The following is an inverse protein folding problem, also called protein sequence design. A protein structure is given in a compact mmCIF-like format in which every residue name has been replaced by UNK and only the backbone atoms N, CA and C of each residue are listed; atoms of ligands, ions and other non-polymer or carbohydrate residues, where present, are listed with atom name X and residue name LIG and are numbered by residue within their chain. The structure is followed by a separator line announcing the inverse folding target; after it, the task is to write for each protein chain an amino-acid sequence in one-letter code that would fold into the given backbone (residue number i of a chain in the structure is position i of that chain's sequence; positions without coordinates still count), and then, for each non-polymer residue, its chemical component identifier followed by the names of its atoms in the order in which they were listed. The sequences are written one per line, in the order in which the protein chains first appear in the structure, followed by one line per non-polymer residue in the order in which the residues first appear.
data_IF_275808488073
#
_entry.id   IF_275808488073
#
_cell.length_a   1.000
_cell.length_b   1.000
_cell.length_c   1.000
_cell.angle_alpha   90.00
_cell.angle_beta   90.00
_cell.angle_gamma   90.00
#
_symmetry.space_group_name_H-M   'P 1'
#
loop_
_entity.id
_entity.type
_entity.pdbx_description
1 polymer ?
#
# COMPACT_ATOMS: atom_id res chain seq x y z
N UNK A 1 4.56 3.50 7.20
CA UNK A 1 4.50 2.33 6.39
C UNK A 1 5.33 0.73 7.40
N UNK A 2 5.21 -0.32 7.21
CA UNK A 2 5.62 -1.35 7.97
C UNK A 2 6.40 -1.88 6.60
N UNK A 3 8.18 -1.86 7.10
CA UNK A 3 8.47 -2.69 5.85
C UNK A 3 9.57 -3.85 6.57
N UNK A 4 10.09 -5.07 5.37
CA UNK A 4 10.71 -6.28 5.76
C UNK A 4 11.50 -5.89 6.52
N UNK A 5 12.28 -4.66 6.31
CA UNK A 5 13.36 -4.35 7.14
C UNK A 5 12.68 -3.48 8.30
N UNK A 6 12.77 -3.36 9.38
CA UNK A 6 12.00 -2.00 9.91
C UNK A 6 12.77 -2.26 11.48
N UNK A 7 12.85 -0.99 11.99
CA UNK A 7 13.09 -1.07 13.48
C UNK A 7 12.35 -1.53 14.44
N UNK A 8 11.48 -2.29 14.18
CA UNK A 8 10.10 -2.50 14.78
C UNK A 8 9.13 -1.80 15.56
N UNK A 9 8.03 -2.54 16.22
CA UNK A 9 7.32 -1.48 17.15
C UNK A 9 7.70 -0.89 18.07
N UNK A 10 8.63 -1.27 18.81
CA UNK A 10 8.85 -0.49 19.93
C UNK A 10 9.84 0.90 19.27
N UNK A 11 10.53 0.90 18.48
CA UNK A 11 10.63 2.17 17.70
C UNK A 11 9.59 3.04 17.51
N UNK A 12 8.73 2.50 16.82
CA UNK A 12 7.69 2.89 16.34
C UNK A 12 6.75 4.03 17.31
N UNK A 13 6.37 3.08 18.41
CA UNK A 13 5.57 3.74 19.17
C UNK A 13 6.50 4.60 19.71
N UNK A 14 8.02 4.57 20.07
CA UNK A 14 8.70 5.83 20.68
C UNK A 14 8.85 7.20 19.98
N UNK A 15 9.04 6.91 18.64
CA UNK A 15 8.54 7.64 17.69
C UNK A 15 7.42 8.51 17.75
N UNK A 16 6.01 7.57 18.10
CA UNK A 16 4.95 7.74 17.89
C UNK A 16 5.13 8.86 19.57
N UNK A 17 5.47 8.29 20.76
CA UNK A 17 5.52 9.43 21.81
C UNK A 17 6.04 10.57 21.60
N UNK A 18 7.32 10.63 20.88
CA UNK A 18 8.38 11.91 21.14
C UNK A 18 7.78 13.02 20.01
N UNK A 19 6.11 12.41 19.25
CA UNK A 19 5.78 13.48 17.76
C UNK A 19 4.26 13.39 18.50
N UNK A 20 4.01 13.54 19.51
CA UNK A 20 2.61 13.70 20.36
C UNK A 20 1.50 12.69 19.32
N UNK A 21 1.79 11.41 19.09
CA UNK A 21 0.82 11.10 17.95
C UNK A 21 0.06 10.04 18.69
N UNK A 22 -1.46 10.01 18.50
CA UNK A 22 -1.92 8.86 19.46
C UNK A 22 -2.49 8.15 19.01
N UNK A 23 -2.74 7.92 17.50
CA UNK A 23 -3.18 7.01 16.71
C UNK A 23 -2.55 7.05 15.30
N UNK A 24 -2.43 5.96 14.64
CA UNK A 24 -1.99 6.03 13.15
C UNK A 24 -2.18 4.58 12.53
N UNK A 25 -2.64 5.30 10.97
CA UNK A 25 -2.72 4.11 10.55
C UNK A 25 -1.36 3.62 9.96
N UNK A 26 -1.18 2.01 10.12
CA UNK A 26 -0.24 1.26 9.07
C UNK A 26 -0.54 0.32 7.98
N UNK A 27 0.37 -0.13 7.71
CA UNK A 27 0.27 -0.64 6.66
C UNK A 27 1.71 -1.40 6.11
N UNK A 28 1.97 -2.65 5.46
CA UNK A 28 3.25 -3.08 4.89
C UNK A 28 2.80 -2.32 3.72
N UNK A 29 4.43 -2.30 3.49
CA UNK A 29 4.71 -2.47 1.59
C UNK A 29 5.11 -3.85 0.94
N UNK A 30 3.55 -3.77 0.29
CA UNK A 30 3.26 -4.33 -0.91
C UNK A 30 4.17 -5.34 -1.75
N UNK A 31 5.61 -4.64 -1.93
CA UNK A 31 6.32 -4.77 -3.09
C UNK A 31 7.75 -5.21 -2.13
N UNK A 32 8.72 -6.42 -2.91
CA UNK A 32 9.76 -6.51 -2.46
C UNK A 32 10.41 -6.28 -3.62
N UNK A 33 12.11 -6.13 -3.01
CA UNK A 33 13.20 -6.04 -4.27
C UNK A 33 13.91 -7.18 -4.23
N UNK A 34 14.18 -7.67 -5.85
CA UNK A 34 14.70 -9.07 -6.23
C UNK A 34 16.45 -9.01 -5.63
N UNK A 35 16.97 -9.29 -5.07
CA UNK A 35 18.32 -9.96 -4.91
C UNK A 35 19.00 -11.22 -6.03
N UNK A 36 19.27 -10.61 -6.93
CA UNK A 36 19.46 -11.48 -8.05
C UNK A 36 20.71 -12.78 -7.50
N UNK A 37 20.88 -13.59 -7.95
CA UNK A 37 22.15 -13.98 -7.51
C UNK A 37 23.41 -13.56 -8.03
N UNK A 38 23.58 -13.04 -9.14
CA UNK A 38 24.81 -12.63 -9.94
C UNK A 38 25.05 -11.50 -8.93
N UNK A 39 24.16 -10.91 -8.21
CA UNK A 39 24.11 -9.50 -7.62
C UNK A 39 25.26 -9.15 -6.43
N UNK A 40 26.10 -8.65 -6.62
CA UNK A 40 27.33 -9.33 -5.66
C UNK A 40 26.58 -8.20 -4.20
N UNK A 41 25.95 -7.18 -4.00
CA UNK A 41 25.10 -6.77 -3.16
C UNK A 41 23.69 -6.52 -2.95
N UNK A 42 23.27 -6.33 -1.53
CA UNK A 42 22.14 -6.27 -1.41
C UNK A 42 21.43 -5.18 -2.13
N UNK A 43 20.26 -5.10 -3.27
CA UNK A 43 19.41 -4.02 -3.24
C UNK A 43 19.21 -2.89 -1.88
N UNK A 44 19.39 -1.74 -2.09
CA UNK A 44 18.40 -1.02 -1.18
C UNK A 44 17.01 -1.29 -0.92
N UNK A 45 16.47 -1.12 -0.10
CA UNK A 45 14.59 -1.62 0.28
C UNK A 45 14.28 -0.30 -0.54
N UNK A 46 14.51 0.68 -0.43
CA UNK A 46 13.48 2.03 -1.05
C UNK A 46 14.42 2.52 -2.00
N UNK A 47 14.16 3.84 -2.16
CA UNK A 47 14.81 4.85 -3.03
C UNK A 47 16.30 4.92 -3.38
N UNK A 48 16.44 4.96 -4.64
CA UNK A 48 18.03 4.85 -5.12
C UNK A 48 18.39 3.59 -5.41
N UNK A 49 17.47 2.55 -5.63
CA UNK A 49 18.06 1.38 -6.57
C UNK A 49 17.03 0.86 -7.00
N UNK A 50 17.30 0.56 -8.58
CA UNK A 50 16.75 0.26 -9.69
C UNK A 50 16.78 -1.63 -9.67
N UNK A 51 16.75 -1.78 -8.81
CA UNK A 51 16.63 -3.60 -9.16
C UNK A 51 14.90 -4.35 -9.11
N UNK A 52 14.59 -4.49 -9.88
CA UNK A 52 13.15 -5.65 -9.91
C UNK A 52 12.98 -6.10 -8.63
N UNK A 53 11.36 -5.25 -8.63
CA UNK A 53 10.63 -5.47 -7.75
C UNK A 53 9.75 -6.62 -7.92
N UNK A 54 8.93 -7.30 -6.51
CA UNK A 54 7.83 -8.17 -7.00
C UNK A 54 7.16 -7.79 -5.71
N UNK A 55 5.66 -8.60 -5.82
CA UNK A 55 4.23 -8.40 -5.04
C UNK A 55 4.69 -9.32 -4.07
N UNK A 56 4.90 -8.84 -2.68
CA UNK A 56 4.76 -9.81 -1.46
C UNK A 56 3.81 -9.57 -0.46
N UNK A 57 2.56 -10.68 -0.67
CA UNK A 57 1.53 -10.32 0.26
C UNK A 57 2.23 -10.66 1.80
N UNK A 58 2.97 -11.31 2.08
CA UNK A 58 3.62 -11.47 3.64
C UNK A 58 3.90 -10.53 4.06
N UNK A 59 3.70 -9.28 3.78
CA UNK A 59 3.82 -8.18 4.45
C UNK A 59 2.26 -8.02 5.21
N UNK A 60 1.63 -8.72 5.36
CA UNK A 60 0.05 -8.62 5.66
C UNK A 60 0.53 -9.43 6.99
N UNK A 61 1.06 -10.23 6.80
CA UNK A 61 1.46 -11.71 7.88
C UNK A 61 2.12 -10.95 9.06
N UNK A 62 3.05 -10.14 8.69
CA UNK A 62 4.43 -9.43 9.33
C UNK A 62 3.52 -8.73 10.29
N UNK A 63 2.97 -8.23 9.46
CA UNK A 63 2.10 -6.61 10.38
C UNK A 63 1.20 -6.97 11.29
N UNK A 64 0.17 -7.61 10.47
CA UNK A 64 -0.71 -8.35 11.60
C UNK A 64 -0.45 -9.34 12.94
N UNK A 65 1.09 -9.88 12.78
CA UNK A 65 1.90 -10.72 13.96
C UNK A 65 2.71 -9.65 15.13
N UNK A 66 2.98 -8.60 14.40
CA UNK A 66 3.64 -7.46 14.77
C UNK A 66 2.63 -7.02 15.44
N UNK A 67 1.50 -6.33 15.64
CA UNK A 67 0.87 -5.86 16.27
C UNK A 67 0.14 -6.56 17.47
N UNK A 68 -0.09 -7.86 16.98
CA UNK A 68 -0.49 -9.37 18.07
C UNK A 68 0.62 -9.26 19.34
N UNK A 69 1.69 -8.90 18.88
CA UNK A 69 3.02 -8.97 19.67
C UNK A 69 2.67 -8.14 21.02
N UNK A 70 2.04 -6.83 20.70
CA UNK A 70 1.72 -5.57 21.56
C UNK A 70 1.10 -6.24 22.64
N UNK A 71 0.90 -5.23 23.85
CA UNK A 71 -0.10 -5.42 24.50
C UNK A 71 -1.63 -4.50 24.13
N UNK A 72 -3.00 -4.92 24.63
CA UNK A 72 -3.94 -4.38 24.48
C UNK A 72 -4.29 -2.64 23.78
N UNK A 73 -3.59 -1.62 25.03
CA UNK A 73 -3.49 -0.42 25.14
C UNK A 73 -2.79 0.13 23.90
N UNK A 74 -1.43 -0.56 23.44
CA UNK A 74 -0.76 -0.71 22.39
C UNK A 74 -1.40 -0.80 20.93
N UNK A 75 -2.14 -1.65 21.24
CA UNK A 75 -2.83 -2.36 19.56
C UNK A 75 -3.58 -1.32 19.39
N UNK A 76 -4.28 -0.56 20.00
CA UNK A 76 -5.49 0.32 20.20
C UNK A 76 -4.74 1.69 19.56
N UNK A 77 -3.95 2.02 19.09
CA UNK A 77 -3.01 3.04 18.79
C UNK A 77 -2.35 2.51 17.12
N UNK A 78 -2.64 1.68 16.78
CA UNK A 78 -3.13 1.07 15.37
C UNK A 78 -4.32 0.71 14.64
N UNK A 79 -4.41 1.72 13.16
CA UNK A 79 -5.38 1.34 12.52
C UNK A 79 -5.11 0.57 11.20
N UNK A 80 -4.85 -0.91 11.30
CA UNK A 80 -3.84 -1.83 9.88
C UNK A 80 -4.99 -1.62 8.52
N UNK A 81 -4.11 -0.93 8.30
CA UNK A 81 -4.62 -1.53 6.28
C UNK A 81 -4.02 -2.53 5.38
N UNK A 82 -4.39 -3.52 5.23
CA UNK A 82 -4.25 -4.64 4.50
C UNK A 82 -3.60 -3.79 2.80
N UNK A 83 -2.34 -4.12 2.67
CA UNK A 83 -1.68 -3.89 1.16
C UNK A 83 -0.95 -4.91 0.70
N UNK A 84 -1.29 -5.87 1.24
CA UNK A 84 0.11 -7.36 0.80
C UNK A 84 -0.90 -8.21 -1.00
N UNK A 85 -1.00 -7.21 -1.85
CA UNK A 85 -2.06 -7.87 -2.79
C UNK A 85 -1.39 -7.30 -4.37
N UNK A 86 -1.39 -7.55 -5.84
CA UNK A 86 -1.01 -6.99 -6.38
C UNK A 86 -2.27 -6.41 -7.32
N UNK A 87 -1.70 -5.04 -7.54
CA UNK A 87 -3.27 -4.50 -8.02
C UNK A 87 -3.89 -4.63 -9.63
N UNK A 88 -2.91 -5.47 -10.25
CA UNK A 88 -3.16 -5.88 -11.31
C UNK A 88 -3.60 -7.08 -11.79
N UNK A 89 -3.71 -7.93 -10.50
CA UNK A 89 -4.37 -9.33 -10.29
C UNK A 89 -5.87 -9.52 -10.43
N UNK A 90 -6.67 -9.54 -11.28
CA UNK A 90 -7.84 -9.96 -11.01
C UNK A 90 -8.15 -10.86 -9.62
N UNK A 91 -7.52 -11.56 -9.64
CA UNK A 91 -7.80 -12.54 -8.34
C UNK A 91 -7.44 -11.68 -6.81
N UNK A 92 -6.75 -10.55 -7.24
CA UNK A 92 -6.13 -10.35 -5.57
C UNK A 92 -7.22 -9.92 -4.76
N UNK A 93 -8.99 -9.64 -5.15
CA UNK A 93 -10.10 -9.58 -4.41
C UNK A 93 -10.35 -10.86 -3.83
N UNK A 94 -10.06 -11.96 -3.90
CA UNK A 94 -10.37 -13.35 -3.39
C UNK A 94 -9.39 -13.31 -2.53
N UNK A 95 -7.50 -13.16 -2.38
CA UNK A 95 -6.87 -12.98 -1.29
C UNK A 95 -7.26 -11.74 -0.54
N UNK A 96 -7.77 -10.69 -0.78
CA UNK A 96 -8.37 -9.55 -0.09
C UNK A 96 -9.48 -9.99 1.14
N UNK A 97 -10.26 -10.78 0.42
CA UNK A 97 -11.59 -11.25 1.36
C UNK A 97 -11.56 -12.39 1.97
N UNK A 98 -10.69 -13.08 1.72
CA UNK A 98 -10.47 -14.50 2.54
C UNK A 98 -9.04 -13.51 3.82
N UNK A 99 -7.96 -12.76 3.85
CA UNK A 99 -7.51 -11.66 4.77
C UNK A 99 -8.54 -11.07 5.58
N UNK A 100 -9.98 -10.52 5.27
CA UNK A 100 -10.77 -9.84 5.94
C UNK A 100 -11.60 -10.92 6.73
N UNK A 101 -11.37 -12.13 6.09
CA UNK A 101 -12.55 -13.64 6.58
C UNK A 101 -11.91 -14.18 7.65
N UNK A 102 -10.28 -14.38 7.78
CA UNK A 102 -9.72 -15.04 8.51
C UNK A 102 -9.00 -14.26 9.91
N UNK A 103 -9.26 -12.58 9.66
CA UNK A 103 -9.43 -11.66 10.52
C UNK A 103 -10.12 -10.43 11.03
N UNK A 104 -11.70 -11.41 11.26
CA UNK A 104 -12.60 -10.08 11.20
C UNK A 104 -12.82 -8.94 12.04
N UNK A 105 -12.48 -7.72 11.84
CA UNK A 105 -12.45 -6.56 12.34
C UNK A 105 -11.18 -6.00 12.90
N UNK A 106 -10.02 -7.01 12.79
CA UNK A 106 -8.57 -6.36 12.49
C UNK A 106 -8.45 -5.38 11.47
N UNK A 107 -8.77 -5.99 10.01
CA UNK A 107 -8.15 -4.67 9.05
C UNK A 107 -9.41 -3.53 8.65
N UNK A 108 -9.00 -2.21 9.16
CA UNK A 108 -9.30 -1.46 9.07
C UNK A 108 -9.76 -0.31 7.41
N UNK A 109 -9.08 -0.72 6.81
CA UNK A 109 -8.51 -0.45 5.77
C UNK A 109 -8.31 -1.62 4.40
N UNK A 110 -7.88 -1.09 3.39
CA UNK A 110 -7.15 -1.29 2.24
C UNK A 110 -6.27 -0.46 1.87
N UNK A 111 -4.81 -0.87 1.73
CA UNK A 111 -4.10 -0.17 0.86
C UNK A 111 -2.74 0.30 1.80
N UNK A 112 -1.94 0.88 1.47
CA UNK A 112 -1.40 1.65 0.69
C UNK A 112 -1.61 0.78 -0.78
N UNK A 113 -2.23 1.02 -1.65
CA UNK A 113 -2.14 0.56 -2.83
C UNK A 113 -1.45 1.25 -4.21
N UNK A 114 -0.13 0.60 -4.36
CA UNK A 114 0.48 1.47 -5.33
C UNK A 114 0.10 1.20 -6.69
N UNK A 115 -0.23 2.41 -7.27
CA UNK A 115 -0.44 2.60 -8.87
C UNK A 115 0.07 4.09 -9.25
N UNK A 116 0.25 3.84 -10.31
CA UNK A 116 1.48 4.59 -10.92
C UNK A 116 2.20 5.50 -10.09
N UNK A 117 3.15 4.35 -9.44
CA UNK A 117 4.35 4.74 -8.38
C UNK A 117 5.47 4.75 -8.97
N UNK A 118 6.05 6.14 -9.60
CA UNK A 118 7.24 6.40 -10.01
C UNK A 118 8.48 5.33 -9.61
N UNK A 119 9.18 5.30 -8.33
CA UNK A 119 10.20 4.99 -8.10
C UNK A 119 9.59 2.93 -7.62
N UNK A 120 8.43 2.47 -7.27
CA UNK A 120 8.51 1.03 -7.32
C UNK A 120 7.40 0.40 -8.23
N UNK A 121 6.21 0.87 -8.38
CA UNK A 121 5.56 0.23 -9.66
C UNK A 121 6.16 0.26 -11.03
N UNK A 122 7.19 0.82 -11.37
CA UNK A 122 8.02 1.34 -12.33
C UNK A 122 8.92 0.04 -12.59
N UNK A 123 9.49 -0.36 -11.74
CA UNK A 123 10.51 -1.66 -11.63
C UNK A 123 9.67 -2.99 -11.63
N UNK A 124 8.67 -2.79 -11.90
CA UNK A 124 7.72 -4.27 -11.32
C UNK A 124 7.94 -4.90 -13.12
N UNK A 125 8.09 -6.14 -13.39
CA UNK A 125 7.60 -6.72 -14.52
C UNK A 125 6.33 -6.80 -15.38
N UNK A 126 6.40 -6.00 -16.73
CA UNK A 126 4.69 -5.37 -16.96
C UNK A 126 4.39 -4.16 -16.71
N UNK A 127 3.32 -4.14 -16.54
CA UNK A 127 3.05 -2.74 -16.66
C UNK A 127 2.53 -2.11 -15.16
N UNK A 128 3.03 -0.47 -15.17
CA UNK A 128 2.58 0.12 -13.55
C UNK A 128 0.90 -0.14 -13.82
N UNK A 129 0.69 -0.83 -12.41
CA UNK A 129 -0.94 -1.00 -11.85
C UNK A 129 -1.70 0.49 -12.56
N UNK A 130 -2.84 0.49 -12.54
CA UNK A 130 -3.87 1.78 -12.93
C UNK A 130 -5.06 1.82 -11.67
N UNK A 131 -5.50 2.89 -11.71
CA UNK A 131 -6.54 2.99 -10.49
C UNK A 131 -7.64 2.71 -10.73
N UNK A 132 -7.96 2.62 -12.61
CA UNK A 132 -9.23 2.57 -12.95
C UNK A 132 -8.91 1.11 -13.59
N UNK A 133 -7.92 -0.22 -13.46
CA UNK A 133 -7.86 -1.46 -13.56
C UNK A 133 -8.96 -2.12 -13.61
N UNK A 134 -9.18 -3.34 -13.97
CA UNK A 134 -10.32 -4.42 -13.49
C UNK A 134 -10.38 -4.61 -12.38
N UNK A 135 -9.44 -5.24 -12.06
CA UNK A 135 -9.02 -5.67 -10.86
C UNK A 135 -8.76 -4.68 -9.66
N UNK A 136 -8.58 -3.40 -9.93
CA UNK A 136 -9.19 -2.48 -9.02
C UNK A 136 -10.59 -1.83 -8.76
N UNK A 137 -11.01 -2.09 -10.25
CA UNK A 137 -12.18 -2.29 -9.69
C UNK A 137 -13.56 -3.51 -8.85
N UNK A 138 -12.91 -4.41 -9.01
CA UNK A 138 -13.13 -5.00 -8.06
C UNK A 138 -13.01 -4.97 -6.48
N UNK A 139 -11.57 -4.56 -6.41
CA UNK A 139 -11.09 -4.31 -5.14
C UNK A 139 -12.19 -3.26 -4.45
N UNK A 140 -12.35 -2.36 -5.06
CA UNK A 140 -13.30 -1.30 -4.96
C UNK A 140 -14.44 -1.86 -4.16
N UNK A 141 -15.36 -2.22 -4.96
CA UNK A 141 -16.62 -2.94 -4.49
C UNK A 141 -16.14 -3.49 -3.59
N UNK A 142 -15.52 -4.38 -3.33
CA UNK A 142 -15.29 -5.01 -2.26
C UNK A 142 -15.02 -4.59 -0.87
N UNK A 143 -14.17 -3.12 -1.08
CA UNK A 143 -13.97 -2.50 -0.12
C UNK A 143 -15.30 -1.59 -0.20
N UNK A 144 -16.58 -1.25 -0.17
CA UNK A 144 -17.91 -0.96 0.07
C UNK A 144 -18.49 -2.14 0.63
N UNK A 145 -18.37 -3.42 -0.14
CA UNK A 145 -19.26 -4.56 0.46
C UNK A 145 -18.63 -4.45 2.30
N UNK A 146 -17.26 -4.54 2.62
CA UNK A 146 -16.85 -4.31 3.78
C UNK A 146 -16.97 -2.69 4.48
N UNK A 147 -17.22 -1.74 3.84
CA UNK A 147 -17.56 -0.46 4.61
C UNK A 147 -15.87 0.35 4.57
N UNK A 148 -14.84 -0.53 4.20
CA UNK A 148 -13.94 0.03 4.59
C UNK A 148 -13.17 1.00 3.53
N UNK A 149 -12.52 1.96 4.26
CA UNK A 149 -11.57 2.89 3.04
C UNK A 149 -10.61 2.15 2.08
N UNK A 150 -10.39 2.93 1.08
CA UNK A 150 -8.98 2.42 -0.08
C UNK A 150 -8.26 4.07 0.21
N UNK A 151 -6.93 3.40 0.80
CA UNK A 151 -5.78 4.41 0.60
C UNK A 151 -4.72 3.97 -0.32
N UNK A 152 -5.04 5.01 -1.52
CA UNK A 152 -4.94 4.57 -2.84
C UNK A 152 -3.64 5.84 -2.91
N UNK A 153 -2.13 5.18 -3.57
CA UNK A 153 -1.11 5.80 -4.36
C UNK A 153 -1.20 6.04 -5.71
N UNK A 154 -1.89 7.02 -5.99
CA UNK A 154 -1.50 7.13 -7.69
C UNK A 154 -0.95 8.72 -8.28
N UNK A 155 0.37 8.60 -8.68
CA UNK A 155 0.75 9.76 -9.10
C UNK A 155 -0.36 9.80 -10.30
N UNK A 156 -0.74 11.71 -10.77
CA UNK A 156 -0.93 12.27 -11.58
C UNK A 156 -0.24 12.41 -12.31
N UNK A 157 0.95 12.66 -12.48
CA UNK A 157 2.14 13.41 -13.43
C UNK A 157 3.09 11.92 -13.88
N UNK A 158 3.89 11.79 -14.07
CA UNK A 158 5.33 11.10 -14.53
C UNK A 158 6.66 11.81 -14.47
N UNK A 159 7.09 11.21 -14.05
CA UNK A 159 9.35 11.42 -13.92
C UNK A 159 10.03 12.72 -15.11
N UNK A 160 8.86 11.94 -15.99
CA UNK A 160 9.18 12.63 -17.97
C UNK A 160 8.35 13.90 -17.91
N UNK A 161 6.94 13.84 -17.62
CA UNK A 161 5.99 14.78 -18.21
C UNK A 161 5.23 15.55 -16.81
N UNK A 162 5.14 16.72 -16.82
CA UNK A 162 4.65 17.31 -15.72
C UNK A 162 3.02 17.66 -15.77
N UNK A 163 2.21 17.51 -17.10
CA UNK A 163 1.01 17.47 -17.46
C UNK A 163 0.42 16.13 -16.53
N UNK A 164 -0.70 15.96 -16.29
CA UNK A 164 -1.58 15.32 -15.62
C UNK A 164 -1.56 13.99 -16.24
N UNK A 165 -1.40 13.24 -16.84
CA UNK A 165 -1.44 12.33 -17.45
C UNK A 165 -2.13 11.26 -16.78
N UNK A 166 -1.93 10.56 -15.77
CA UNK A 166 -2.93 9.74 -14.92
C UNK A 166 -4.14 10.03 -14.31
N UNK A 167 -4.22 11.23 -14.08
CA UNK A 167 -5.39 12.21 -13.77
C UNK A 167 -6.68 11.21 -13.79
N UNK A 168 -6.92 11.08 -15.12
CA UNK A 168 -8.17 10.63 -15.84
C UNK A 168 -8.56 9.29 -15.26
N UNK A 169 -7.26 8.04 -15.41
CA UNK A 169 -7.26 6.95 -14.48
C UNK A 169 -7.76 6.88 -12.96
N UNK A 170 -7.56 8.08 -12.39
CA UNK A 170 -8.32 8.20 -11.06
C UNK A 170 -9.61 8.73 -11.18
N UNK A 171 -9.77 9.84 -11.57
CA UNK A 171 -11.24 10.08 -11.89
C UNK A 171 -11.95 9.29 -12.16
N UNK A 172 -11.64 7.90 -12.84
CA UNK A 172 -12.84 7.20 -13.38
C UNK A 172 -12.85 6.65 -12.13
N UNK A 173 -12.04 5.92 -11.90
CA UNK A 173 -11.91 5.11 -10.47
C UNK A 173 -12.75 5.63 -9.32
N UNK A 174 -12.75 7.00 -9.25
CA UNK A 174 -13.99 7.64 -8.01
C UNK A 174 -15.25 7.69 -8.59
N UNK A 175 -15.66 8.41 -9.52
CA UNK A 175 -16.39 8.20 -10.57
C UNK A 175 -17.56 6.70 -10.32
N UNK A 176 -16.55 5.85 -11.08
CA UNK A 176 -17.68 4.06 -10.89
C UNK A 176 -17.71 3.90 -9.58
N UNK A 177 -17.21 4.55 -8.31
CA UNK A 177 -16.95 3.89 -7.23
C UNK A 177 -17.53 4.83 -5.99
N UNK A 178 -18.70 5.47 -6.18
CA UNK A 178 -18.94 6.62 -5.42
C UNK A 178 -19.36 6.62 -3.90
N UNK A 179 -19.62 5.03 -3.80
CA UNK A 179 -19.55 4.34 -2.57
C UNK A 179 -18.56 4.03 -1.49
N UNK A 180 -17.58 3.95 -2.03
CA UNK A 180 -16.43 3.74 -1.66
C UNK A 180 -15.28 5.22 -1.25
N UNK A 181 -15.15 5.06 0.02
CA UNK A 181 -14.48 6.41 0.72
C UNK A 181 -13.00 5.88 0.42
N UNK A 182 -12.38 6.78 -0.87
CA UNK A 182 -10.95 7.33 -1.04
C UNK A 182 -10.30 7.96 -0.13
N UNK A 183 -9.46 7.40 0.58
CA UNK A 183 -7.87 8.31 0.93
C UNK A 183 -6.88 8.14 -0.06
N UNK A 184 -6.61 9.86 -0.97
CA UNK A 184 -5.33 9.50 -1.82
C UNK A 184 -4.24 10.35 -1.15
N UNK A 185 -3.29 9.00 -1.34
CA UNK A 185 -2.03 9.80 -0.59
C UNK A 185 -1.19 10.56 -0.84
N UNK A 186 -0.54 11.67 -0.15
CA UNK A 186 0.15 12.72 -0.24
C UNK A 186 -0.40 13.83 -1.62
N UNK A 187 -1.84 13.71 -2.21
CA UNK A 187 -2.35 14.43 -2.98
C UNK A 187 -1.77 13.94 -4.48
N UNK A 188 -1.19 13.00 -4.79
CA UNK A 188 -0.88 12.42 -5.90
C UNK A 188 0.05 12.61 -6.45
N UNK A 189 1.30 12.86 -5.39
CA UNK A 189 2.73 13.55 -5.48
C UNK A 189 3.70 12.55 -4.62
N UNK A 190 4.17 12.27 -5.57
CA UNK A 190 5.67 11.06 -4.86
C UNK A 190 6.99 12.29 -4.65
N UNK A 191 6.97 13.74 -5.46
CA UNK A 191 7.84 14.37 -5.32
C UNK A 191 7.49 16.15 -4.64
N UNK A 192 8.26 16.42 -4.37
CA UNK A 192 7.88 18.25 -4.34
C UNK A 192 7.66 18.69 -5.40
N UNK A 193 6.50 19.81 -5.31
CA UNK A 193 5.85 20.51 -6.36
C UNK A 193 6.83 21.64 -6.17
N UNK A 194 7.95 21.91 -6.78
CA UNK A 194 8.68 22.80 -6.95
C UNK A 194 8.03 23.83 -8.28
#
# INVERSE_FOLDING_TARGET
DFFQETDGMPALLKAMDESDITQAVIMGIPVAKTWDENEPKKPRYYAGDDAPIYWYSGTDLELHAAIESLNPEQQKRFIPFLSGFNPDDKNAVNHIRRALELNPGFWQGIGEVFTRHDDLTALIHGSAPRANSEAMMKVYKLAAEYDLPVLLHSNITSKRERNPLYLEELEDALKKNPEVKFIWAHAGTSKELH
#
